data_IF_827599492737
#
_entry.id   IF_827599492737
#
_cell.length_a   1.000
_cell.length_b   1.000
_cell.length_c   1.000
_cell.angle_alpha   90.00
_cell.angle_beta   90.00
_cell.angle_gamma   90.00
#
_symmetry.space_group_name_H-M   'P 1'
#
loop_
_entity.id
_entity.type
_entity.pdbx_description
1 polymer ?
#
# COMPACT_ATOMS: atom_id res chain seq x y z
N UNK A 1 14.65 19.67 3.96
CA UNK A 1 15.03 19.56 2.58
C UNK A 1 13.51 19.33 2.51
N UNK A 2 13.09 19.69 1.09
CA UNK A 2 11.55 19.24 0.79
C UNK A 2 11.66 18.35 -0.30
N UNK A 3 11.40 17.11 0.18
CA UNK A 3 11.44 15.94 -1.13
C UNK A 3 10.49 15.89 -1.64
N UNK A 4 10.16 16.80 -2.78
CA UNK A 4 9.79 17.02 -3.99
C UNK A 4 8.86 15.81 -4.28
N UNK A 5 8.08 15.60 -4.67
CA UNK A 5 7.10 14.15 -5.03
C UNK A 5 7.52 14.20 -6.80
N UNK A 6 7.53 13.21 -7.22
CA UNK A 6 7.63 12.65 -9.23
C UNK A 6 7.16 11.81 -9.42
N UNK A 7 5.96 11.89 -10.38
CA UNK A 7 5.50 10.99 -11.00
C UNK A 7 6.70 9.92 -11.62
N UNK A 8 6.01 8.53 -10.35
CA UNK A 8 6.68 7.20 -10.68
C UNK A 8 6.45 6.95 -12.65
N UNK A 9 5.42 7.48 -13.54
CA UNK A 9 5.90 6.82 -14.52
C UNK A 9 6.58 7.97 -16.01
N UNK A 10 6.54 9.26 -15.48
CA UNK A 10 6.90 10.23 -16.07
C UNK A 10 8.17 11.15 -16.08
N UNK A 11 8.25 10.64 -14.35
CA UNK A 11 9.29 11.29 -13.57
C UNK A 11 9.49 12.65 -13.70
N UNK A 12 8.02 13.34 -13.97
CA UNK A 12 8.07 14.77 -13.44
C UNK A 12 8.28 15.39 -12.10
N UNK A 13 8.49 16.26 -12.24
CA UNK A 13 8.28 17.22 -10.51
C UNK A 13 6.47 17.13 -10.43
N UNK A 14 5.68 16.83 -9.16
CA UNK A 14 4.25 17.30 -9.24
C UNK A 14 4.30 18.65 -7.97
N UNK A 15 3.52 18.78 -8.35
CA UNK A 15 3.03 19.75 -7.15
C UNK A 15 1.81 19.51 -5.88
N UNK A 16 1.39 19.99 -4.86
CA UNK A 16 0.19 20.18 -4.18
C UNK A 16 -1.02 20.80 -4.97
N UNK A 17 -2.17 20.11 -4.62
CA UNK A 17 -3.36 20.45 -4.79
C UNK A 17 -3.17 22.18 -4.22
N UNK A 18 -3.64 23.04 -5.51
CA UNK A 18 -3.41 24.30 -5.62
C UNK A 18 -5.22 24.38 -5.19
N UNK A 19 -5.61 25.28 -4.10
CA UNK A 19 -7.16 25.76 -4.00
C UNK A 19 -7.34 27.24 -3.93
N UNK A 20 -8.01 27.01 -5.01
CA UNK A 20 -8.48 29.18 -5.52
C UNK A 20 -9.89 29.26 -5.72
N UNK A 21 -11.00 30.12 -5.84
CA UNK A 21 -11.94 30.34 -6.85
C UNK A 21 -12.03 30.60 -8.15
N UNK A 22 -10.69 30.90 -8.76
CA UNK A 22 -10.73 31.26 -10.19
C UNK A 22 -10.44 30.28 -11.14
N UNK A 23 -10.21 28.69 -10.34
CA UNK A 23 -10.34 27.62 -10.82
C UNK A 23 -12.12 27.45 -11.10
N UNK A 24 -12.26 26.63 -12.24
CA UNK A 24 -13.98 26.31 -12.24
C UNK A 24 -14.05 25.85 -11.24
N UNK A 25 -13.05 24.10 -10.87
CA UNK A 25 -14.02 23.58 -9.60
C UNK A 25 -13.62 23.93 -7.85
N UNK A 26 -12.80 25.24 -7.96
CA UNK A 26 -12.18 25.81 -6.68
C UNK A 26 -11.05 24.93 -6.72
N UNK A 27 -10.41 24.14 -7.33
CA UNK A 27 -9.03 23.42 -7.26
C UNK A 27 -8.57 23.39 -8.75
N UNK A 28 -7.20 22.89 -8.63
CA UNK A 28 -6.90 21.79 -9.30
C UNK A 28 -4.96 21.04 -8.56
N UNK A 29 -5.73 19.94 -9.03
CA UNK A 29 -5.15 18.33 -8.78
C UNK A 29 -4.52 18.48 -9.63
N UNK A 30 -2.48 18.18 -8.97
CA UNK A 30 -1.70 18.17 -10.36
C UNK A 30 -1.13 16.68 -10.22
N UNK A 31 -1.33 15.88 -9.24
CA UNK A 31 -1.06 14.40 -8.97
C UNK A 31 -2.25 13.48 -8.08
N UNK A 32 -2.28 11.91 -7.99
CA UNK A 32 -2.53 11.50 -7.68
C UNK A 32 -1.77 10.43 -6.70
N UNK A 33 -2.10 10.20 -5.50
CA UNK A 33 -1.14 9.50 -4.83
C UNK A 33 -1.81 8.15 -4.07
N UNK A 34 -0.75 7.12 -4.44
CA UNK A 34 -1.45 5.49 -3.51
C UNK A 34 0.07 5.51 -2.61
N UNK A 35 -0.43 4.93 -1.52
CA UNK A 35 0.86 4.75 -0.50
C UNK A 35 0.37 2.55 -0.63
N UNK A 36 1.77 2.42 -0.93
CA UNK A 36 1.92 1.36 -1.32
C UNK A 36 3.17 0.47 -0.38
N UNK A 37 3.05 -0.74 -0.92
CA UNK A 37 4.68 -1.41 -0.19
C UNK A 37 4.77 -2.58 -0.02
N UNK A 38 6.29 -3.41 0.46
CA UNK A 38 6.23 -4.61 0.38
C UNK A 38 5.79 -5.14 1.90
N UNK A 39 5.11 -6.13 1.30
CA UNK A 39 4.51 -7.05 2.50
C UNK A 39 5.25 -8.56 3.03
N UNK A 40 5.06 -8.69 4.11
CA UNK A 40 5.80 -9.66 4.39
C UNK A 40 4.85 -10.56 5.65
N UNK A 41 4.19 -12.33 5.18
CA UNK A 41 3.49 -12.48 6.21
C UNK A 41 4.24 -13.27 7.50
N UNK A 42 3.18 -13.09 8.44
CA UNK A 42 3.35 -12.80 9.92
C UNK A 42 2.62 -13.86 10.07
N UNK A 43 2.82 -14.62 11.84
CA UNK A 43 2.27 -15.37 12.09
C UNK A 43 2.16 -14.78 13.70
N UNK A 44 1.14 -14.60 14.71
CA UNK A 44 1.17 -14.22 15.64
C UNK A 44 0.34 -15.33 17.37
N UNK A 45 0.59 -15.38 18.19
CA UNK A 45 -0.15 -15.85 19.17
C UNK A 45 -1.18 -14.47 19.59
N UNK A 46 -2.74 -15.05 19.10
CA UNK A 46 -3.95 -13.93 19.41
C UNK A 46 -3.52 -13.53 21.13
N UNK A 47 -3.95 -12.09 21.25
CA UNK A 47 -3.63 -11.40 22.73
C UNK A 47 -5.17 -12.12 23.63
N UNK A 48 -5.83 -12.59 22.86
CA UNK A 48 -7.43 -12.71 23.23
C UNK A 48 -7.64 -14.39 23.77
N UNK A 49 -6.88 -15.12 22.63
CA UNK A 49 -7.17 -16.69 22.83
C UNK A 49 -5.46 -17.10 22.73
N UNK A 50 -4.52 -18.18 23.85
CA UNK A 50 -3.40 -18.08 23.29
C UNK A 50 -3.69 -19.36 22.75
N UNK A 51 -4.69 -20.10 22.77
CA UNK A 51 -4.61 -20.91 21.44
C UNK A 51 -4.77 -20.74 20.44
N UNK A 52 -5.09 -19.81 20.05
CA UNK A 52 -5.61 -19.30 18.52
C UNK A 52 -4.10 -18.24 17.81
N UNK A 53 -4.21 -18.70 16.17
CA UNK A 53 -2.61 -18.08 15.81
C UNK A 53 -3.68 -17.11 14.94
N UNK A 54 -3.16 -15.74 14.75
CA UNK A 54 -3.19 -14.89 13.68
C UNK A 54 -2.34 -14.89 12.64
N UNK A 55 -2.94 -15.08 11.51
CA UNK A 55 -2.12 -14.91 10.17
C UNK A 55 -2.53 -13.57 9.50
N UNK A 56 -1.05 -12.72 8.99
CA UNK A 56 -1.67 -11.75 8.36
C UNK A 56 -0.58 -10.96 8.08
N UNK A 57 -0.09 -10.31 6.79
CA UNK A 57 0.62 -9.46 6.32
C UNK A 57 1.04 -7.97 7.13
N UNK A 58 2.17 -8.03 7.47
CA UNK A 58 2.83 -6.96 7.96
C UNK A 58 3.53 -6.04 6.98
N UNK A 59 2.99 -4.89 6.53
CA UNK A 59 4.33 -3.81 6.06
C UNK A 59 5.47 -3.90 5.85
N UNK A 60 6.47 -4.32 5.60
CA UNK A 60 7.84 -4.00 5.94
C UNK A 60 8.85 -2.38 5.52
N UNK A 61 8.35 -2.03 4.25
CA UNK A 61 8.41 -1.01 3.08
C UNK A 61 7.54 -0.46 3.27
N UNK A 62 6.95 1.05 3.18
CA UNK A 62 6.09 1.77 2.85
C UNK A 62 6.79 2.44 1.14
N UNK A 63 6.34 2.56 0.14
CA UNK A 63 6.53 3.71 -0.66
C UNK A 63 5.41 3.98 -1.77
N UNK A 64 5.37 5.53 -2.20
CA UNK A 64 4.31 5.90 -2.77
C UNK A 64 4.23 5.75 -4.18
N UNK A 65 3.13 5.55 -5.18
CA UNK A 65 3.12 5.25 -6.30
C UNK A 65 2.44 6.66 -6.53
N UNK A 66 3.22 7.29 -7.28
CA UNK A 66 2.35 9.05 -7.50
C UNK A 66 2.29 9.01 -8.95
N UNK A 67 1.04 9.60 -10.01
CA UNK A 67 0.77 9.76 -10.98
C UNK A 67 0.17 10.98 -11.07
N UNK A 68 0.88 11.85 -12.15
CA UNK A 68 0.55 13.23 -12.53
C UNK A 68 -0.95 13.15 -12.97
N UNK A 69 -1.60 14.12 -13.12
CA UNK A 69 -2.70 14.33 -13.93
C UNK A 69 -2.74 13.57 -15.16
N UNK A 70 -1.82 13.99 -15.97
CA UNK A 70 -1.92 13.56 -17.29
C UNK A 70 -1.57 12.06 -17.58
N UNK A 71 -0.79 11.44 -16.59
CA UNK A 71 -0.30 10.16 -16.74
C UNK A 71 -1.52 9.59 -15.91
N UNK A 72 -2.12 9.75 -15.05
CA UNK A 72 -3.76 9.35 -14.67
C UNK A 72 -4.76 9.14 -15.39
N UNK A 73 -4.84 10.53 -16.81
CA UNK A 73 -6.04 10.17 -17.63
C UNK A 73 -5.32 9.20 -18.50
N UNK A 74 -4.38 8.17 -18.50
CA UNK A 74 -4.52 6.70 -19.25
C UNK A 74 -4.71 5.82 -18.15
N UNK A 75 -5.64 4.96 -19.25
CA UNK A 75 -6.50 3.86 -18.61
C UNK A 75 -5.16 2.88 -17.86
N UNK A 76 -4.30 2.84 -18.24
CA UNK A 76 -3.13 1.82 -18.16
C UNK A 76 -2.08 1.98 -16.82
N UNK A 77 -2.28 3.37 -16.54
CA UNK A 77 -1.56 3.99 -15.32
C UNK A 77 -3.26 3.52 -13.87
N UNK A 78 -4.27 3.94 -14.25
CA UNK A 78 -5.53 3.81 -13.78
C UNK A 78 -5.78 2.17 -13.41
N UNK A 79 -5.13 1.85 -14.07
CA UNK A 79 -5.50 0.25 -13.69
C UNK A 79 -3.90 -0.40 -12.79
N UNK A 80 -2.69 0.25 -12.73
CA UNK A 80 -1.60 -0.11 -12.03
C UNK A 80 -2.35 1.11 -10.53
N UNK A 81 -2.88 1.72 -10.39
CA UNK A 81 -2.93 2.50 -9.55
C UNK A 81 -4.00 1.71 -8.67
N UNK A 82 -5.02 1.40 -9.10
CA UNK A 82 -6.15 0.53 -8.98
C UNK A 82 -5.61 -0.65 -8.32
N UNK A 83 -4.75 -1.10 -8.94
CA UNK A 83 -4.29 -2.33 -8.26
C UNK A 83 -3.16 -2.44 -7.55
N UNK A 84 -2.42 -1.47 -7.27
CA UNK A 84 -1.80 -1.50 -6.24
C UNK A 84 -2.72 -0.88 -4.77
N UNK A 85 -3.69 -0.56 -4.93
CA UNK A 85 -4.18 0.04 -3.91
C UNK A 85 -5.53 -1.23 -3.27
N UNK A 86 -5.59 -2.09 -4.28
CA UNK A 86 -6.21 -3.19 -3.85
C UNK A 86 -5.67 -4.49 -3.39
N UNK A 87 -4.15 -5.02 -3.87
CA UNK A 87 -3.32 -5.58 -4.10
C UNK A 87 -3.10 -6.19 -2.45
N UNK A 88 -3.32 -7.34 -2.16
CA UNK A 88 -2.84 -8.07 -0.92
C UNK A 88 -3.21 -9.59 -1.13
N UNK A 89 -1.81 -9.99 -1.39
CA UNK A 89 -1.64 -11.14 -1.88
C UNK A 89 -2.73 -12.21 -1.26
N UNK A 90 -3.60 -13.02 -1.96
CA UNK A 90 -4.72 -13.91 -1.23
C UNK A 90 -4.07 -15.06 -0.93
N UNK A 91 -3.04 -15.87 -1.29
CA UNK A 91 -2.93 -17.00 -0.33
C UNK A 91 -2.04 -16.51 0.92
N UNK A 92 -2.02 -17.21 2.04
CA UNK A 92 -0.53 -17.36 2.97
C UNK A 92 -0.18 -18.43 2.36
N UNK A 93 1.24 -18.44 2.59
CA UNK A 93 2.17 -19.54 1.59
C UNK A 93 1.47 -21.07 2.90
N UNK A 94 1.59 -21.82 2.17
CA UNK A 94 0.92 -23.02 2.99
C UNK A 94 2.60 -23.56 3.23
N UNK A 95 2.37 -23.45 4.82
CA UNK A 95 3.64 -23.96 5.52
C UNK A 95 4.29 -23.94 6.52
N UNK A 96 3.56 -22.77 7.39
CA UNK A 96 3.66 -22.56 8.84
C UNK A 96 2.85 -23.02 9.43
N UNK A 97 3.83 -24.04 9.72
CA UNK A 97 3.16 -25.46 10.50
C UNK A 97 2.80 -24.55 12.24
N UNK A 98 1.87 -24.72 12.67
CA UNK A 98 1.84 -24.40 14.29
C UNK A 98 2.40 -24.90 14.49
N UNK A 99 3.55 -24.64 15.35
CA UNK A 99 4.41 -25.20 16.30
C UNK A 99 2.88 -26.06 17.00
N UNK A 100 2.76 -27.09 17.14
CA UNK A 100 1.96 -28.30 18.14
C UNK A 100 3.08 -27.91 19.00
N UNK A 101 2.68 -26.92 20.02
CA UNK A 101 3.34 -27.75 21.71
C UNK A 101 3.58 -29.15 21.82
N UNK A 102 4.77 -29.64 21.13
CA UNK A 102 5.45 -30.53 22.01
C UNK A 102 5.84 -30.32 23.51
N UNK A 103 4.27 -30.44 24.39
CA UNK A 103 4.15 -30.42 26.00
C UNK A 103 4.77 -31.93 26.27
N UNK A 104 5.45 -33.00 25.88
CA UNK A 104 5.93 -33.66 26.17
C UNK A 104 6.89 -32.80 27.31
N UNK A 105 6.04 -33.33 28.69
CA UNK A 105 6.95 -33.95 30.36
C UNK A 105 6.07 -34.20 31.28
N UNK A 106 6.04 -35.49 31.43
CA UNK A 106 5.91 -36.45 32.54
C UNK A 106 4.40 -36.21 33.15
#
# INVERSE_FOLDING_TARGET
MENKLKCSFCNREVRDTVHSRSFPNGYLVDYYLVWTGKLVPMIMKSQKDEREMIQFYRVQEIYPLVACKECYEKEEVQAQMDKAFKEVPEELEPGLESLEDDEEEE
#
